data_IF_951110315906
#
_entry.id   IF_951110315906
#
_cell.length_a   1.000
_cell.length_b   1.000
_cell.length_c   1.000
_cell.angle_alpha   90.00
_cell.angle_beta   90.00
_cell.angle_gamma   90.00
#
_symmetry.space_group_name_H-M   'P 1'
#
loop_
_entity.id
_entity.type
_entity.pdbx_description
1 polymer ?
#
# COMPACT_ATOMS: atom_id res chain seq x y z
N UNK A 1 -24.91 -30.36 21.66
CA UNK A 1 -25.25 -29.59 20.91
C UNK A 1 -25.94 -28.01 20.83
N UNK A 2 -25.55 -27.07 20.59
CA UNK A 2 -24.64 -26.50 19.21
C UNK A 2 -23.78 -25.19 19.14
N UNK A 3 -22.46 -25.55 19.55
CA UNK A 3 -21.70 -24.58 19.04
C UNK A 3 -20.57 -24.07 18.39
N UNK A 4 -20.86 -24.72 17.34
CA UNK A 4 -20.41 -24.87 16.06
C UNK A 4 -20.81 -23.64 15.10
N UNK A 5 -21.27 -22.76 15.40
CA UNK A 5 -21.47 -21.93 14.37
C UNK A 5 -20.65 -20.41 14.38
N UNK A 6 -20.51 -20.17 15.88
CA UNK A 6 -19.94 -18.98 16.08
C UNK A 6 -18.28 -18.80 15.56
N UNK A 7 -18.07 -19.89 15.88
CA UNK A 7 -16.62 -20.34 15.65
C UNK A 7 -15.87 -20.05 14.11
N UNK A 8 -16.60 -20.37 13.26
CA UNK A 8 -16.79 -20.28 12.06
C UNK A 8 -17.22 -18.54 11.62
N UNK A 9 -17.55 -18.25 12.34
CA UNK A 9 -17.52 -16.32 11.90
C UNK A 9 -16.90 -15.26 12.40
N UNK A 10 -16.33 -15.62 13.95
CA UNK A 10 -15.63 -15.15 13.95
C UNK A 10 -14.07 -15.38 13.13
N UNK A 11 -13.46 -16.60 12.89
CA UNK A 11 -12.41 -16.66 12.18
C UNK A 11 -12.19 -15.84 10.72
N UNK A 12 -13.67 -15.79 9.95
CA UNK A 12 -14.12 -15.55 9.04
C UNK A 12 -13.82 -13.96 9.23
N UNK A 13 -14.28 -12.88 10.13
CA UNK A 13 -14.22 -11.97 10.13
C UNK A 13 -12.82 -11.33 10.63
N UNK A 14 -12.07 -11.69 11.14
CA UNK A 14 -10.35 -11.88 11.19
C UNK A 14 -10.00 -11.78 9.93
N UNK A 15 -10.03 -12.83 8.99
CA UNK A 15 -9.59 -12.72 7.20
C UNK A 15 -9.88 -11.76 6.75
N UNK A 16 -11.50 -11.26 7.06
CA UNK A 16 -11.88 -10.05 6.18
C UNK A 16 -11.25 -8.82 6.55
N UNK A 17 -11.03 -8.59 8.08
CA UNK A 17 -10.21 -7.42 8.23
C UNK A 17 -8.55 -7.53 8.05
N UNK A 18 -8.23 -8.57 8.08
CA UNK A 18 -6.76 -8.65 7.52
C UNK A 18 -6.48 -8.58 5.70
N UNK A 19 -7.42 -8.84 5.25
CA UNK A 19 -7.82 -8.50 3.69
C UNK A 19 -8.05 -7.47 3.37
N UNK A 20 -8.80 -6.64 4.07
CA UNK A 20 -9.52 -5.45 4.39
C UNK A 20 -7.65 -4.04 4.31
N UNK A 21 -6.84 -4.45 5.68
CA UNK A 21 -6.04 -3.90 5.87
C UNK A 21 -4.90 -3.77 4.47
N UNK A 22 -4.56 -5.10 4.35
CA UNK A 22 -3.63 -5.60 3.29
C UNK A 22 -4.23 -4.92 1.66
N UNK A 23 -5.13 -4.91 1.44
CA UNK A 23 -6.04 -4.58 0.11
C UNK A 23 -5.85 -2.62 0.25
N UNK A 24 -5.67 -2.31 1.32
CA UNK A 24 -6.29 -1.08 1.22
C UNK A 24 -4.34 -0.22 2.24
N UNK A 25 -4.23 -0.42 3.14
CA UNK A 25 -2.61 -0.13 3.99
C UNK A 25 -1.61 -0.22 2.84
N UNK A 26 -1.38 -1.01 2.21
CA UNK A 26 0.01 -1.82 1.40
C UNK A 26 0.06 -0.58 0.07
N UNK A 27 -1.29 -0.49 -0.76
CA UNK A 27 -1.49 0.16 -1.89
C UNK A 27 -1.22 1.87 -1.52
N UNK A 28 -1.85 2.45 -0.67
CA UNK A 28 -1.65 3.09 -0.04
C UNK A 28 -0.28 3.51 0.61
N UNK A 29 0.64 2.12 1.23
CA UNK A 29 1.98 2.65 1.43
C UNK A 29 2.88 2.73 -0.16
N UNK A 30 2.46 2.30 -0.69
CA UNK A 30 2.89 1.82 -2.11
C UNK A 30 3.07 3.46 -2.76
N UNK A 31 1.77 4.16 -3.03
CA UNK A 31 1.38 5.25 -3.47
C UNK A 31 2.32 6.20 -2.74
N UNK A 32 2.24 6.12 -1.58
CA UNK A 32 3.39 7.17 -0.83
C UNK A 32 4.34 7.11 -1.06
N UNK A 33 5.00 6.11 -1.12
CA UNK A 33 6.33 5.43 -1.32
C UNK A 33 6.74 5.61 -2.45
N UNK A 34 5.98 5.46 -3.69
CA UNK A 34 6.59 5.63 -5.03
C UNK A 34 6.48 6.34 -5.68
N UNK A 35 5.45 7.24 -5.18
CA UNK A 35 5.01 8.92 -5.69
C UNK A 35 5.50 10.11 -5.14
N UNK A 36 5.45 9.40 -3.64
CA UNK A 36 7.07 10.41 -3.03
C UNK A 36 8.23 10.41 -3.85
N UNK A 37 8.88 9.02 -3.56
CA UNK A 37 10.32 9.39 -4.37
C UNK A 37 10.12 9.64 -5.52
N UNK A 38 9.36 9.60 -6.50
CA UNK A 38 9.19 9.64 -7.70
C UNK A 38 9.07 11.13 -7.83
N UNK A 39 8.26 11.72 -7.20
CA UNK A 39 7.93 13.26 -6.79
C UNK A 39 9.13 13.70 -6.63
N UNK A 40 10.21 13.59 -5.25
CA UNK A 40 11.57 14.09 -5.10
C UNK A 40 12.51 13.76 -5.98
N UNK A 41 12.24 12.84 -6.61
CA UNK A 41 13.27 12.84 -7.80
C UNK A 41 13.20 13.83 -8.96
N UNK A 42 12.16 14.15 -9.15
CA UNK A 42 10.79 15.03 -9.91
C UNK A 42 11.53 16.49 -9.50
N UNK A 43 11.34 16.63 -8.47
CA UNK A 43 12.05 17.98 -7.66
C UNK A 43 13.51 18.13 -7.66
N UNK A 44 14.14 17.20 -7.48
CA UNK A 44 15.31 17.38 -7.69
C UNK A 44 16.05 17.62 -9.22
N UNK A 45 15.40 16.69 -9.92
CA UNK A 45 15.34 17.40 -11.49
C UNK A 45 15.14 19.02 -11.82
N UNK A 46 14.21 19.33 -11.44
CA UNK A 46 13.95 20.73 -11.39
C UNK A 46 14.96 22.27 -10.45
N UNK A 47 15.72 21.21 -9.41
CA UNK A 47 16.86 22.06 -9.20
C UNK A 47 18.57 22.21 -9.87
N UNK A 48 18.52 20.40 -9.79
CA UNK A 48 19.72 20.14 -10.22
C UNK A 48 20.03 20.19 -12.58
N UNK A 49 18.48 20.62 -12.46
CA UNK A 49 18.46 20.00 -14.06
C UNK A 49 18.24 19.08 -14.79
N UNK A 50 17.35 18.68 -15.83
CA UNK A 50 17.37 17.23 -15.55
C UNK A 50 18.34 15.90 -16.23
N UNK A 51 17.88 15.01 -15.08
CA UNK A 51 18.95 14.01 -15.12
C UNK A 51 18.51 12.91 -16.54
N UNK A 52 18.92 13.29 -18.00
CA UNK A 52 19.06 12.34 -18.72
C UNK A 52 18.94 13.53 -20.28
N UNK A 53 20.65 13.39 -20.73
CA UNK A 53 20.67 13.73 -22.09
C UNK A 53 22.20 13.02 -21.75
N UNK A 54 21.97 11.56 -21.72
CA UNK A 54 23.10 10.84 -22.39
C UNK A 54 23.41 11.10 -23.66
N UNK A 55 24.14 11.60 -23.82
CA UNK A 55 25.51 12.23 -25.38
C UNK A 55 26.14 13.43 -24.76
#
# INVERSE_FOLDING_TARGET
>A
MTKDSTDNDEKKNELKALAFITIFLFPILSIIGVGGYGFIIWMLQIIFGPPGHGL
#
